data_IF_332286074377
#
_entry.id   IF_332286074377
#
_cell.length_a   1.000
_cell.length_b   1.000
_cell.length_c   1.000
_cell.angle_alpha   90.00
_cell.angle_beta   90.00
_cell.angle_gamma   90.00
#
_symmetry.space_group_name_H-M   'P 1'
#
loop_
_entity.id
_entity.type
_entity.pdbx_description
1 polymer ?
#
# COMPACT_ATOMS: atom_id res chain seq x y z
N UNK A 1 -1.47 -3.93 2.52
CA UNK A 1 -0.71 -2.87 2.56
C UNK A 1 -1.38 -2.18 3.30
N UNK A 2 -0.23 -1.03 4.39
CA UNK A 2 -1.16 0.03 5.15
C UNK A 2 0.24 1.27 4.64
N UNK A 3 -0.22 2.29 5.08
CA UNK A 3 0.48 3.45 4.36
C UNK A 3 0.04 4.79 5.65
N UNK A 4 1.54 4.75 5.98
CA UNK A 4 1.79 5.33 7.76
C UNK A 4 1.85 7.07 7.34
N UNK A 5 1.43 8.11 7.85
CA UNK A 5 1.93 9.31 8.34
C UNK A 5 2.93 9.11 8.96
N UNK A 6 4.76 9.05 9.26
CA UNK A 6 5.59 9.12 9.92
C UNK A 6 6.16 10.92 10.28
N UNK A 7 5.40 11.69 10.18
CA UNK A 7 6.14 13.21 10.04
C UNK A 7 5.90 13.04 11.76
N UNK A 8 5.24 12.64 12.85
CA UNK A 8 5.43 12.21 13.91
C UNK A 8 6.46 10.94 14.15
N UNK A 9 7.69 11.07 14.70
CA UNK A 9 8.09 9.16 15.07
C UNK A 9 7.61 9.06 15.85
N UNK A 10 6.92 9.66 17.17
CA UNK A 10 6.24 8.96 18.40
C UNK A 10 5.04 8.91 18.09
N UNK A 11 3.85 9.67 17.15
CA UNK A 11 2.98 8.99 17.03
C UNK A 11 2.72 8.98 15.31
N UNK A 12 2.83 7.77 14.56
CA UNK A 12 2.62 7.24 13.31
C UNK A 12 0.94 7.29 13.37
N UNK A 13 0.64 7.76 12.16
CA UNK A 13 -1.12 7.49 11.96
C UNK A 13 -1.21 6.83 10.67
N UNK A 14 -2.39 5.87 10.71
CA UNK A 14 -2.85 5.49 9.60
C UNK A 14 -3.25 6.07 8.46
N UNK A 15 -3.01 6.73 7.22
CA UNK A 15 -3.29 7.47 6.43
C UNK A 15 -4.23 6.35 5.15
N UNK A 16 -3.63 5.45 5.49
CA UNK A 16 -4.74 4.24 3.62
C UNK A 16 -4.29 3.09 3.99
N UNK A 17 -5.34 1.92 3.41
CA UNK A 17 -5.08 0.57 3.60
C UNK A 17 -6.02 0.41 2.33
N UNK A 18 -4.84 -0.58 1.81
CA UNK A 18 -5.53 -1.75 1.04
C UNK A 18 -5.80 -2.91 1.39
N UNK A 19 -6.96 -3.60 1.39
CA UNK A 19 -7.08 -4.53 1.72
C UNK A 19 -8.61 -5.14 0.89
N UNK A 20 -8.51 -5.85 0.49
CA UNK A 20 -9.69 -6.85 -0.29
C UNK A 20 -9.54 -8.12 -0.18
N UNK A 21 -10.64 -8.26 0.76
CA UNK A 21 -10.85 -10.17 0.60
C UNK A 21 -12.16 -10.67 -0.08
N UNK A 22 -13.03 -9.80 -0.83
CA UNK A 22 -13.95 -10.00 -1.88
C UNK A 22 -13.35 -11.55 -2.81
N UNK A 23 -14.46 -12.55 -2.52
CA UNK A 23 -13.93 -13.75 -3.24
C UNK A 23 -13.13 -14.04 -4.41
N UNK A 24 -13.48 -13.17 -5.14
CA UNK A 24 -13.35 -12.65 -6.60
C UNK A 24 -11.72 -11.90 -6.39
N UNK A 25 -11.53 -11.41 -5.34
CA UNK A 25 -10.07 -10.87 -5.60
C UNK A 25 -9.28 -12.04 -4.97
N UNK A 26 -10.02 -12.84 -3.62
CA UNK A 26 -8.86 -13.96 -3.31
C UNK A 26 -8.71 -15.06 -4.49
N UNK A 27 -9.68 -15.17 -5.29
CA UNK A 27 -9.76 -16.52 -6.18
C UNK A 27 -8.56 -15.89 -7.15
N UNK A 28 -8.37 -14.71 -7.70
CA UNK A 28 -7.30 -14.52 -8.84
C UNK A 28 -5.79 -14.23 -8.09
N UNK A 29 -5.90 -13.85 -7.02
CA UNK A 29 -4.94 -13.45 -6.31
C UNK A 29 -4.51 -14.86 -5.69
N UNK A 30 -4.43 -15.92 -5.98
CA UNK A 30 -4.10 -17.10 -5.67
C UNK A 30 -4.28 -18.10 -4.13
N UNK A 31 -5.74 -17.13 -3.44
CA UNK A 31 -6.31 -17.07 -2.38
C UNK A 31 -5.67 -17.05 -0.87
N UNK A 32 -4.36 -16.25 -0.96
CA UNK A 32 -3.38 -15.60 0.23
C UNK A 32 -2.30 -14.11 -0.37
N UNK A 33 -3.68 -13.25 -0.91
CA UNK A 33 -3.18 -12.02 -0.97
C UNK A 33 -2.60 -11.53 0.14
N UNK A 34 -2.42 -10.38 0.42
CA UNK A 34 -2.04 -9.34 1.39
C UNK A 34 -0.10 -9.38 2.12
N UNK A 35 0.18 -10.62 1.71
CA UNK A 35 1.79 -10.79 1.84
C UNK A 35 2.95 -10.42 1.03
N UNK A 36 2.61 -8.62 1.26
CA UNK A 36 4.02 -8.02 0.80
C UNK A 36 5.18 -7.98 1.59
N UNK A 37 5.72 -8.03 0.54
CA UNK A 37 7.32 -8.36 1.32
C UNK A 37 8.49 -6.49 0.62
N UNK A 38 8.24 -6.73 -0.81
CA UNK A 38 8.58 -5.57 -1.12
C UNK A 38 8.05 -4.11 -1.38
N UNK A 39 8.26 -3.02 -1.06
CA UNK A 39 7.31 -1.64 -1.53
C UNK A 39 8.69 -0.22 -2.07
N UNK A 40 8.12 0.25 -3.13
CA UNK A 40 9.21 0.97 -3.56
C UNK A 40 8.10 2.22 -3.98
N UNK A 41 8.70 3.10 -3.55
CA UNK A 41 8.52 4.43 -4.08
C UNK A 41 9.30 5.46 -4.77
N UNK A 42 8.87 6.04 -5.92
CA UNK A 42 9.88 7.01 -6.72
C UNK A 42 9.38 8.26 -5.85
N UNK A 43 10.40 9.43 -5.59
CA UNK A 43 9.78 10.82 -5.92
C UNK A 43 9.13 11.42 -6.90
N UNK A 44 8.19 12.25 -6.58
CA UNK A 44 7.33 13.11 -7.34
C UNK A 44 6.96 12.29 -8.14
N UNK A 45 6.47 10.95 -8.29
CA UNK A 45 5.59 10.39 -9.09
C UNK A 45 4.30 9.86 -7.71
N UNK A 46 3.11 9.33 -8.66
CA UNK A 46 1.78 9.04 -7.80
C UNK A 46 1.91 7.92 -7.35
N UNK A 47 2.70 7.07 -7.75
CA UNK A 47 2.80 5.56 -7.73
C UNK A 47 3.78 5.01 -6.44
N UNK A 48 3.03 3.95 -5.77
CA UNK A 48 2.98 3.00 -5.44
C UNK A 48 3.72 1.69 -5.71
N UNK A 49 4.82 0.95 -5.51
CA UNK A 49 4.98 -0.61 -6.04
C UNK A 49 5.07 -1.67 -5.06
N UNK A 50 4.00 -2.70 -4.97
CA UNK A 50 4.04 -3.68 -4.23
C UNK A 50 4.67 -4.70 -4.33
N UNK A 51 5.12 -5.79 -3.98
CA UNK A 51 5.76 -6.88 -4.22
C UNK A 51 5.23 -8.14 -3.48
N UNK A 52 3.93 -8.68 -3.64
CA UNK A 52 3.34 -9.95 -2.65
C UNK A 52 3.67 -10.76 -2.67
N UNK A 53 4.31 -11.73 -2.28
CA UNK A 53 4.58 -13.26 -2.57
C UNK A 53 3.42 -13.84 -3.24
N UNK A 54 2.41 -14.04 -2.89
CA UNK A 54 1.81 -15.01 -3.31
C UNK A 54 0.57 -14.38 -4.46
N UNK A 55 0.88 -12.99 -4.93
CA UNK A 55 -0.10 -12.78 -5.68
C UNK A 55 1.04 -11.66 -6.78
N UNK A 56 2.06 -11.49 -6.94
CA UNK A 56 2.70 -10.43 -7.73
C UNK A 56 3.05 -9.17 -7.56
N UNK A 57 2.74 -8.33 -8.49
CA UNK A 57 2.99 -6.75 -8.30
C UNK A 57 1.89 -6.67 -8.50
N UNK A 58 1.68 -4.93 -7.54
CA UNK A 58 0.83 -4.14 -7.07
C UNK A 58 1.00 -3.08 -7.32
N UNK A 59 0.35 -2.25 -8.53
CA UNK A 59 0.34 -0.88 -8.92
C UNK A 59 -0.34 -0.05 -7.70
N UNK A 60 -0.27 0.90 -6.94
CA UNK A 60 -0.89 1.45 -6.05
C UNK A 60 -1.24 3.49 -7.21
N UNK A 61 -1.63 4.27 -7.05
CA UNK A 61 -1.94 5.61 -6.91
C UNK A 61 -2.13 6.18 -5.84
N UNK A 62 -1.78 7.27 -5.39
CA UNK A 62 -1.73 8.04 -4.69
C UNK A 62 -2.81 9.09 -4.70
N UNK A 63 -4.03 8.87 -3.94
CA UNK A 63 -5.25 9.65 -4.19
C UNK A 63 -5.34 11.39 -4.45
N UNK A 64 -3.98 11.77 -3.25
CA UNK A 64 -3.68 13.05 -2.86
C UNK A 64 -1.71 13.47 -2.62
N UNK A 65 -1.55 14.40 -2.21
CA UNK A 65 -0.36 14.66 -1.62
C UNK A 65 -0.04 14.65 -0.28
N UNK A 66 -1.27 14.05 0.39
CA UNK A 66 -0.67 14.56 1.98
C UNK A 66 -0.69 15.49 2.10
N UNK A 67 -1.20 15.91 3.26
CA UNK A 67 -1.20 17.23 3.98
C UNK A 67 -0.23 17.69 5.31
N UNK A 68 0.50 16.83 4.98
CA UNK A 68 2.02 16.58 6.01
C UNK A 68 1.96 18.68 6.53
N UNK A 69 1.32 18.94 7.01
CA UNK A 69 1.62 20.19 7.93
C UNK A 69 3.74 20.10 7.57
N UNK A 70 3.71 21.11 6.89
CA UNK A 70 4.97 21.66 7.60
C UNK A 70 5.29 22.74 8.58
#
# INVERSE_FOLDING_TARGET
MIVLDVTDPYNPKETARFFDNSPEFLESNGGRPHDFWGVDKKPNQPWIYGSDRNSGLYIFREQGSGSGKN
#
